data_IF_494346809130
#
_entry.id   IF_494346809130
#
_cell.length_a   1.000
_cell.length_b   1.000
_cell.length_c   1.000
_cell.angle_alpha   90.00
_cell.angle_beta   90.00
_cell.angle_gamma   90.00
#
_symmetry.space_group_name_H-M   'P 1'
#
loop_
_entity.id
_entity.type
_entity.pdbx_description
1 polymer ?
#
# COMPACT_ATOMS: atom_id res chain seq x y z
N UNK A 1 10.25 9.60 11.34
CA UNK A 1 8.50 9.95 11.21
C UNK A 1 8.51 11.12 11.62
N UNK A 2 8.40 11.99 10.77
CA UNK A 2 8.27 14.07 11.18
C UNK A 2 6.72 14.14 11.29
N UNK A 3 6.92 15.40 12.13
CA UNK A 3 5.85 16.10 13.21
C UNK A 3 4.90 16.95 12.19
N UNK A 4 5.44 16.97 10.65
CA UNK A 4 4.83 18.18 9.50
C UNK A 4 3.54 17.58 9.22
N UNK A 5 2.96 16.56 9.33
CA UNK A 5 1.90 16.05 8.68
C UNK A 5 0.65 15.42 9.96
N UNK A 6 0.49 16.29 10.53
CA UNK A 6 -1.08 14.94 11.66
C UNK A 6 -1.56 14.79 11.07
N UNK A 7 -2.51 13.22 11.08
CA UNK A 7 -3.38 13.12 10.13
C UNK A 7 -2.45 11.94 9.32
N UNK A 8 -1.71 12.13 8.95
CA UNK A 8 -0.74 10.84 7.91
C UNK A 8 0.58 10.55 8.52
N UNK A 9 0.20 10.41 9.77
CA UNK A 9 1.32 9.49 10.53
C UNK A 9 1.64 8.14 9.52
N UNK A 10 0.74 7.58 9.60
CA UNK A 10 0.63 6.11 8.75
C UNK A 10 2.05 6.23 7.46
N UNK A 11 1.85 7.57 6.88
CA UNK A 11 2.55 7.52 5.64
C UNK A 11 4.10 8.13 5.89
N UNK A 12 3.93 9.04 6.92
CA UNK A 12 5.18 9.60 7.35
C UNK A 12 6.72 8.84 8.30
N UNK A 13 5.48 8.00 8.60
CA UNK A 13 6.29 6.93 9.10
C UNK A 13 6.84 5.51 8.81
N UNK A 14 5.56 5.42 7.59
CA UNK A 14 6.26 4.46 6.59
C UNK A 14 7.06 4.51 6.03
N UNK A 15 7.60 5.66 5.31
CA UNK A 15 8.88 6.41 4.48
C UNK A 15 9.98 5.62 5.26
N UNK A 16 10.43 6.05 6.41
CA UNK A 16 11.40 5.37 7.28
C UNK A 16 11.49 4.02 7.64
N UNK A 17 9.90 3.48 7.79
CA UNK A 17 9.78 1.79 7.80
C UNK A 17 10.27 1.56 7.05
N UNK A 18 10.56 1.58 5.64
CA UNK A 18 10.63 1.59 4.37
C UNK A 18 12.27 1.18 4.33
N UNK A 19 12.95 2.07 4.78
CA UNK A 19 14.27 2.44 4.93
C UNK A 19 14.56 1.27 5.46
N UNK A 20 14.60 1.15 6.88
CA UNK A 20 14.82 0.54 8.22
C UNK A 20 15.04 -0.79 7.50
N UNK A 21 13.54 -1.78 7.08
CA UNK A 21 12.76 -2.24 6.41
C UNK A 21 14.47 -3.21 5.39
N UNK A 22 14.79 -2.55 4.47
CA UNK A 22 15.69 -2.05 3.59
C UNK A 22 16.97 -2.64 4.15
N UNK A 23 17.34 -2.25 5.33
CA UNK A 23 18.96 -2.36 6.14
C UNK A 23 18.64 -2.76 6.50
N UNK A 24 17.37 -3.76 7.03
CA UNK A 24 18.23 -5.10 7.99
C UNK A 24 17.21 -5.47 9.31
N UNK A 25 16.07 -4.65 9.66
CA UNK A 25 14.60 -4.54 10.48
C UNK A 25 14.39 -5.47 10.06
N UNK A 26 13.70 -6.95 10.59
CA UNK A 26 12.89 -8.17 10.16
C UNK A 26 11.54 -7.84 10.03
N UNK A 27 11.14 -7.01 10.74
CA UNK A 27 9.37 -6.89 11.41
C UNK A 27 9.38 -5.27 11.77
N UNK A 28 7.96 -4.77 10.71
CA UNK A 28 7.74 -3.30 10.82
C UNK A 28 6.36 -3.58 11.57
N UNK A 29 6.11 -2.71 12.46
CA UNK A 29 4.63 -2.69 13.43
C UNK A 29 3.78 -1.12 12.74
N UNK A 30 2.85 -1.52 12.43
CA UNK A 30 1.70 -0.25 11.41
C UNK A 30 1.74 0.84 12.61
N UNK A 31 1.58 2.16 11.90
CA UNK A 31 0.75 3.64 12.74
C UNK A 31 -0.52 3.83 11.90
N UNK A 32 -1.01 4.17 12.86
CA UNK A 32 -2.38 4.72 12.22
C UNK A 32 -2.25 6.42 12.18
N UNK A 33 -3.32 6.73 11.24
CA UNK A 33 -3.53 7.91 10.57
C UNK A 33 -3.76 9.42 11.72
N UNK A 34 -4.55 8.12 12.77
CA UNK A 34 -4.52 9.15 14.15
C UNK A 34 -3.57 9.08 15.33
N UNK A 35 -2.27 8.49 14.92
CA UNK A 35 -1.47 8.07 15.88
C UNK A 35 -1.32 9.53 16.79
N UNK A 36 -1.48 10.58 16.98
CA UNK A 36 -1.55 11.80 17.84
C UNK A 36 -2.66 12.81 17.73
N UNK A 37 -3.66 12.12 17.32
CA UNK A 37 -4.55 13.22 17.32
C UNK A 37 -6.12 12.49 18.34
N UNK A 38 -6.18 11.32 17.85
CA UNK A 38 -7.45 10.48 18.67
C UNK A 38 -7.06 9.15 18.54
N UNK A 39 -8.11 8.24 19.14
CA UNK A 39 -8.27 6.99 19.38
C UNK A 39 -8.57 6.24 17.61
N UNK A 40 -7.80 5.08 17.04
CA UNK A 40 -8.39 4.90 15.83
C UNK A 40 -9.62 3.90 16.04
N UNK A 41 -9.85 3.89 15.04
CA UNK A 41 -11.05 3.22 14.25
C UNK A 41 -10.58 1.77 13.41
N UNK A 42 -11.86 1.31 12.91
CA UNK A 42 -11.44 -0.23 12.56
C UNK A 42 -10.80 0.35 11.03
N UNK A 43 -11.26 1.01 10.42
CA UNK A 43 -10.76 1.86 9.01
C UNK A 43 -9.23 2.54 9.19
N UNK A 44 -9.19 2.70 10.29
CA UNK A 44 -7.59 3.55 10.44
C UNK A 44 -6.78 2.54 10.53
N UNK A 45 -7.05 1.45 11.28
CA UNK A 45 -6.36 0.25 11.94
C UNK A 45 -6.04 -0.34 10.22
N UNK A 46 -7.07 -0.29 9.37
CA UNK A 46 -6.78 -0.87 8.16
C UNK A 46 -5.99 -0.46 7.36
N UNK A 47 -5.97 1.08 7.36
CA UNK A 47 -5.52 1.77 6.35
C UNK A 47 -3.77 1.98 7.00
N UNK A 48 -3.46 2.03 8.03
CA UNK A 48 -2.29 1.50 8.87
C UNK A 48 -1.81 0.41 8.02
N UNK A 49 -2.62 -0.67 8.55
CA UNK A 49 -1.54 -1.99 8.03
C UNK A 49 -1.77 -2.24 6.62
N UNK A 50 -2.22 -1.79 5.51
CA UNK A 50 -1.92 -1.75 4.44
C UNK A 50 -0.80 -0.94 4.13
N UNK A 51 -0.38 0.53 4.43
CA UNK A 51 0.54 1.32 4.16
C UNK A 51 2.08 0.72 4.98
N UNK A 52 1.67 -0.05 5.90
CA UNK A 52 2.90 -0.49 6.46
C UNK A 52 3.15 -2.27 5.26
N UNK A 53 1.97 -2.78 4.67
CA UNK A 53 2.50 -3.69 3.92
C UNK A 53 2.89 -3.51 2.49
N UNK A 54 2.76 -2.12 2.60
CA UNK A 54 3.18 -1.55 0.95
C UNK A 54 4.92 -0.92 1.48
N UNK A 55 4.73 -0.48 2.38
CA UNK A 55 6.65 0.09 3.15
C UNK A 55 7.18 -1.37 3.35
N UNK A 56 6.90 -2.55 3.76
CA UNK A 56 7.57 -3.80 3.78
C UNK A 56 8.15 -4.60 2.42
N UNK A 57 6.95 -4.03 1.71
CA UNK A 57 7.00 -4.84 -0.09
C UNK A 57 8.03 -3.74 -0.80
N UNK A 58 8.11 -2.71 -0.57
CA UNK A 58 9.51 -1.85 -0.47
C UNK A 58 10.54 -1.96 -0.95
N UNK A 59 10.24 -2.09 0.65
CA UNK A 59 12.04 -2.73 1.64
C UNK A 59 12.01 -4.40 0.75
N UNK A 60 11.78 -5.04 0.69
CA UNK A 60 11.68 -6.33 0.03
C UNK A 60 12.14 -6.40 -1.38
N UNK A 61 11.88 -5.83 -2.48
CA UNK A 61 12.47 -5.20 -3.31
C UNK A 61 13.42 -4.46 -3.38
N UNK A 62 13.40 -3.33 -2.52
CA UNK A 62 15.06 -2.30 -2.57
C UNK A 62 16.46 -3.73 -2.06
N UNK A 63 15.99 -4.91 -1.37
CA UNK A 63 16.74 -5.55 -0.71
C UNK A 63 17.02 -6.79 -2.00
N UNK A 64 16.31 -7.32 -2.95
CA UNK A 64 16.28 -7.92 -3.80
C UNK A 64 15.89 -9.56 -3.00
N UNK A 65 14.27 -9.54 -1.80
CA UNK A 65 13.89 -10.82 -2.02
C UNK A 65 13.61 -11.59 -2.51
N UNK A 66 14.24 -12.70 -2.86
CA UNK A 66 13.22 -13.77 -3.91
C UNK A 66 12.06 -13.95 -3.81
N UNK A 67 10.91 -13.35 -4.79
CA UNK A 67 9.88 -13.41 -5.12
C UNK A 67 8.93 -12.29 -4.82
N UNK A 68 9.76 -10.90 -4.14
CA UNK A 68 9.02 -9.89 -3.72
C UNK A 68 8.60 -9.28 -5.60
N UNK A 69 9.31 -9.67 -6.50
CA UNK A 69 8.91 -8.75 -7.96
C UNK A 69 8.20 -9.22 -8.93
N UNK A 70 7.61 -10.60 -8.04
CA UNK A 70 7.26 -12.09 -8.90
C UNK A 70 5.48 -11.13 -9.01
N UNK A 71 4.86 -10.42 -7.72
CA UNK A 71 3.96 -9.85 -7.78
C UNK A 71 3.48 -8.70 -8.08
N UNK A 72 4.27 -7.69 -8.41
CA UNK A 72 4.81 -6.49 -9.11
C UNK A 72 4.43 -6.76 -10.53
N UNK A 73 5.55 -7.79 -11.46
CA UNK A 73 5.20 -8.53 -12.46
C UNK A 73 4.05 -8.34 -13.23
N UNK A 74 3.22 -9.47 -12.27
CA UNK A 74 2.09 -9.97 -12.84
C UNK A 74 1.12 -8.93 -12.65
N UNK A 75 1.04 -7.94 -11.70
CA UNK A 75 0.17 -6.51 -11.54
C UNK A 75 0.53 -5.83 -12.61
N UNK A 76 1.34 -5.54 -13.14
CA UNK A 76 1.94 -4.70 -14.11
C UNK A 76 1.48 -5.42 -15.89
N UNK A 77 1.82 -6.77 -15.36
CA UNK A 77 0.79 -7.46 -16.51
C UNK A 77 -0.69 -7.15 -16.84
N UNK A 78 -1.21 -7.08 -15.58
CA UNK A 78 -2.47 -7.25 -16.01
C UNK A 78 -3.14 -5.79 -16.20
N UNK A 79 -2.03 -4.72 -15.74
CA UNK A 79 -2.45 -3.31 -15.78
C UNK A 79 -2.23 -3.18 -17.76
N UNK A 80 -1.33 -3.50 -18.38
CA UNK A 80 -0.97 -3.65 -19.44
C UNK A 80 -1.98 -4.25 -20.53
N UNK A 81 -2.60 -5.15 -20.35
CA UNK A 81 -3.41 -6.20 -20.83
C UNK A 81 -4.85 -5.50 -20.43
N UNK A 82 -4.99 -4.92 -19.26
CA UNK A 82 -6.75 -3.92 -19.22
C UNK A 82 -7.59 -5.37 -18.21
N UNK A 83 -6.84 -6.20 -17.89
CA UNK A 83 -7.92 -6.97 -16.84
C UNK A 83 -7.75 -6.82 -15.37
N UNK A 84 -8.80 -5.92 -15.47
CA UNK A 84 -9.25 -5.12 -14.26
C UNK A 84 -9.09 -6.25 -13.09
N UNK A 85 -9.96 -7.46 -13.37
CA UNK A 85 -10.21 -8.25 -12.41
C UNK A 85 -8.74 -8.55 -11.44
N UNK A 86 -7.87 -8.95 -12.10
CA UNK A 86 -6.75 -9.78 -11.80
C UNK A 86 -5.75 -8.49 -11.62
N UNK A 87 -6.42 -7.13 -11.86
CA UNK A 87 -5.11 -6.10 -10.96
C UNK A 87 -5.80 -6.30 -9.38
N UNK A 88 -7.29 -6.36 -9.45
CA UNK A 88 -7.74 -6.12 -8.16
C UNK A 88 -7.36 -7.19 -7.05
N UNK A 89 -7.20 -8.52 -7.93
CA UNK A 89 -7.11 -10.01 -6.68
C UNK A 89 -5.32 -9.81 -6.55
N UNK A 90 -4.61 -9.28 -7.51
CA UNK A 90 -3.38 -8.90 -7.19
C UNK A 90 -3.45 -8.04 -6.52
N UNK A 91 -3.79 -6.85 -5.82
CA UNK A 91 -3.55 -5.61 -5.12
C UNK A 91 -3.58 -6.34 -3.60
N UNK A 92 -3.35 -5.19 -2.85
CA UNK A 92 -2.50 -5.54 -1.63
C UNK A 92 -4.09 -4.98 -0.64
N UNK A 93 -4.91 -4.12 -1.71
CA UNK A 93 -6.48 -3.78 -1.25
C UNK A 93 -7.26 -3.87 -2.20
N UNK A 94 -7.85 -5.37 -2.64
CA UNK A 94 -8.87 -5.44 -3.54
C UNK A 94 -10.12 -4.69 -3.50
N UNK A 95 -10.57 -5.00 -2.23
CA UNK A 95 -12.09 -3.83 -2.21
C UNK A 95 -11.72 -2.07 -2.45
N UNK A 96 -10.98 -1.71 -1.99
CA UNK A 96 -10.66 -0.27 -2.42
C UNK A 96 -10.17 0.16 -3.47
N UNK A 97 -9.44 -0.92 -4.16
CA UNK A 97 -9.08 -0.58 -5.59
C UNK A 97 -10.21 -0.69 -6.56
N UNK A 98 -11.13 -2.03 -6.52
CA UNK A 98 -12.35 -2.17 -6.80
C UNK A 98 -13.72 -1.09 -6.66
N UNK A 99 -13.74 -0.72 -5.02
CA UNK A 99 -14.64 0.70 -5.26
C UNK A 99 -14.48 2.03 -5.44
N UNK A 100 -12.81 1.97 -6.15
CA UNK A 100 -12.76 3.52 -6.51
C UNK A 100 -12.60 3.38 -8.03
N UNK A 101 -12.43 2.01 -8.60
CA UNK A 101 -12.77 1.64 -9.93
C UNK A 101 -14.33 2.15 -10.61
N UNK A 102 -14.51 1.03 -9.68
CA UNK A 102 -16.48 1.74 -9.94
C UNK A 102 -16.86 3.01 -9.36
N UNK A 103 -16.34 3.77 -8.72
CA UNK A 103 -16.99 4.88 -8.69
C UNK A 103 -16.40 5.98 -9.22
N UNK A 104 -15.34 5.84 -9.73
CA UNK A 104 -14.99 6.57 -10.75
C UNK A 104 -15.37 6.18 -12.40
N UNK A 105 -15.79 5.26 -13.31
CA UNK A 105 -16.06 5.03 -13.51
C UNK A 105 -17.45 5.70 -14.58
N UNK A 106 -17.43 6.79 -15.39
CA UNK A 106 -18.46 7.34 -15.58
C UNK A 106 -18.81 7.00 -17.25
N UNK A 107 -17.92 6.09 -17.46
CA UNK A 107 -18.00 5.99 -19.30
C UNK A 107 -17.70 4.52 -19.80
N UNK A 108 -17.36 4.16 -20.77
CA UNK A 108 -17.10 2.69 -21.22
C UNK A 108 -15.75 2.87 -21.77
N UNK A 109 -14.97 3.68 -21.58
CA UNK A 109 -13.85 4.16 -21.67
C UNK A 109 -12.64 3.15 -20.68
N UNK A 110 -11.33 2.65 -20.90
CA UNK A 110 -10.44 2.32 -20.19
C UNK A 110 -9.39 3.23 -19.36
N UNK A 111 -8.85 3.22 -18.71
CA UNK A 111 -8.30 4.37 -17.73
C UNK A 111 -7.22 3.36 -17.35
N UNK A 112 -6.11 4.42 -17.69
CA UNK A 112 -4.51 4.22 -17.34
C UNK A 112 -4.24 5.13 -16.35
#
# INVERSE_FOLDING_TARGET
MTDIAPGYDHITSAIGAAQIGWLGTAMLCYVTPKEHLALPDKEDVRVGVITYKIAAHAADLAKGHPGAQVRDNALSKARYEFRWKDQFDLSLDPERAFSYFHAGRHTDGEYC
#
